data_IF_973591154130
#
_entry.id   IF_973591154130
#
_cell.length_a   1.000
_cell.length_b   1.000
_cell.length_c   1.000
_cell.angle_alpha   90.00
_cell.angle_beta   90.00
_cell.angle_gamma   90.00
#
_symmetry.space_group_name_H-M   'P 1'
#
loop_
_entity.id
_entity.type
_entity.pdbx_description
1 polymer ?
#
# COMPACT_ATOMS: atom_id res chain seq x y z
N UNK A 1 6.15 8.79 4.81
CA UNK A 1 4.38 9.18 4.65
C UNK A 1 4.32 9.90 3.70
N UNK A 2 3.24 10.16 3.05
CA UNK A 2 2.68 11.10 2.00
C UNK A 2 2.58 12.06 3.15
N UNK A 3 3.64 13.38 3.14
CA UNK A 3 2.96 15.05 3.55
C UNK A 3 2.64 15.65 2.98
N UNK A 4 2.64 15.69 1.69
CA UNK A 4 1.99 16.77 0.73
C UNK A 4 0.55 17.18 0.81
N UNK A 5 -0.62 15.63 1.16
CA UNK A 5 -1.73 15.72 1.25
C UNK A 5 -2.64 16.06 -0.20
N UNK A 6 -2.15 15.76 -1.22
CA UNK A 6 -2.38 16.76 -2.49
C UNK A 6 -3.36 16.18 -3.44
N UNK A 7 -3.84 14.81 -2.66
CA UNK A 7 -5.27 13.99 -2.95
C UNK A 7 -6.31 14.84 -4.00
N UNK A 8 -6.55 16.11 -4.14
CA UNK A 8 -7.16 16.86 -4.97
C UNK A 8 -7.03 17.08 -6.14
N UNK A 9 -5.33 16.67 -6.11
CA UNK A 9 -4.73 16.78 -7.55
C UNK A 9 -4.70 15.83 -8.36
N UNK A 10 -4.80 14.66 -7.81
CA UNK A 10 -5.28 13.19 -8.55
C UNK A 10 -5.85 13.16 -9.76
N UNK A 11 -7.33 13.43 -9.67
CA UNK A 11 -7.33 13.47 -10.94
C UNK A 11 -6.92 14.56 -12.22
N UNK A 12 -6.67 15.36 -11.79
CA UNK A 12 -5.32 16.18 -13.45
C UNK A 12 -4.11 15.48 -13.25
N UNK A 13 -3.48 14.88 -12.40
CA UNK A 13 -2.22 14.16 -12.90
C UNK A 13 -2.58 12.55 -13.32
N UNK A 14 -3.65 12.07 -13.09
CA UNK A 14 -4.44 10.72 -14.19
C UNK A 14 -4.41 11.44 -15.64
N UNK A 15 -5.02 12.60 -15.74
CA UNK A 15 -5.32 12.95 -17.33
C UNK A 15 -4.19 12.99 -17.88
N UNK A 16 -2.88 13.68 -17.32
CA UNK A 16 -2.05 13.97 -17.65
C UNK A 16 -1.03 12.37 -18.26
N UNK A 17 -1.29 11.75 -17.23
CA UNK A 17 -0.76 10.28 -17.27
C UNK A 17 -1.24 9.49 -18.56
N UNK A 18 -2.66 9.89 -18.61
CA UNK A 18 -3.62 9.39 -19.84
C UNK A 18 -3.01 9.20 -21.53
N UNK A 19 -2.94 11.04 -21.29
CA UNK A 19 -2.29 11.70 -22.37
C UNK A 19 -1.19 11.61 -22.85
N UNK A 20 -0.18 11.42 -21.65
CA UNK A 20 1.30 10.90 -22.06
C UNK A 20 1.41 9.18 -22.60
N UNK A 21 0.59 8.75 -22.81
CA UNK A 21 0.06 7.27 -23.58
C UNK A 21 1.51 6.46 -22.72
N UNK A 22 1.96 6.56 -21.74
CA UNK A 22 3.15 5.94 -21.40
C UNK A 22 2.60 4.54 -21.34
N UNK A 23 3.31 3.13 -21.68
CA UNK A 23 3.00 1.65 -21.35
C UNK A 23 3.19 1.82 -19.83
N UNK A 24 2.08 1.09 -19.18
CA UNK A 24 2.36 0.51 -17.93
C UNK A 24 1.53 1.54 -17.11
N UNK A 25 2.28 2.97 -17.05
CA UNK A 25 1.73 4.41 -16.30
C UNK A 25 0.47 4.30 -16.66
N UNK A 26 0.11 4.87 -17.74
CA UNK A 26 -1.30 4.75 -18.46
C UNK A 26 -2.49 3.82 -17.64
N UNK A 27 -1.52 2.27 -17.62
CA UNK A 27 -2.93 1.44 -17.03
C UNK A 27 -2.40 1.52 -15.81
N UNK A 28 -1.74 1.62 -15.00
CA UNK A 28 -2.10 2.12 -13.41
C UNK A 28 -2.73 3.32 -13.02
N UNK A 29 -2.72 4.46 -13.78
CA UNK A 29 -3.57 5.67 -13.74
C UNK A 29 -5.13 5.14 -13.94
N UNK A 30 -4.70 4.92 -15.05
CA UNK A 30 -6.90 4.38 -15.17
C UNK A 30 -7.32 3.48 -14.04
N UNK A 31 -6.34 2.54 -13.72
CA UNK A 31 -6.53 1.24 -12.45
C UNK A 31 -7.08 2.20 -11.28
N UNK A 32 -6.53 3.50 -11.07
CA UNK A 32 -7.01 4.24 -9.45
C UNK A 32 -8.11 4.56 -9.83
N UNK A 33 -9.19 4.80 -11.22
CA UNK A 33 -9.91 5.54 -11.14
C UNK A 33 -11.30 4.80 -10.48
N UNK A 34 -11.18 3.11 -10.68
CA UNK A 34 -12.21 2.42 -9.53
C UNK A 34 -11.96 2.39 -8.35
N UNK A 35 -10.91 3.12 -7.38
CA UNK A 35 -10.95 2.73 -5.89
C UNK A 35 -10.76 4.52 -5.61
N UNK A 36 -11.32 5.35 -7.01
CA UNK A 36 -10.76 7.05 -6.77
C UNK A 36 -10.85 7.18 -5.24
N UNK A 37 -12.00 7.73 -4.79
CA UNK A 37 -12.68 8.32 -3.29
C UNK A 37 -11.69 7.18 -2.42
N UNK A 38 -10.93 6.32 -2.03
CA UNK A 38 -10.25 5.89 -1.15
C UNK A 38 -8.99 6.37 -1.57
N UNK A 39 -8.46 5.84 -2.72
CA UNK A 39 -6.73 6.70 -2.64
C UNK A 39 -6.87 8.21 -2.80
N UNK A 40 -7.83 8.92 -3.05
CA UNK A 40 -8.34 10.69 -2.59
C UNK A 40 -8.09 10.54 -1.17
N UNK A 41 -8.87 9.72 -0.30
CA UNK A 41 -8.86 9.95 0.98
C UNK A 41 -7.89 9.45 1.62
N UNK A 42 -6.79 8.49 0.66
CA UNK A 42 -5.76 8.04 1.53
C UNK A 42 -4.33 9.06 1.38
N UNK A 43 -4.97 9.67 0.03
CA UNK A 43 -3.59 10.81 -0.18
C UNK A 43 -3.99 12.61 0.53
N UNK A 44 -4.94 12.78 1.14
CA UNK A 44 -5.64 13.56 1.45
C UNK A 44 -5.98 13.51 3.49
N UNK A 45 -6.04 12.53 3.85
CA UNK A 45 -6.72 12.51 5.30
C UNK A 45 -4.92 11.98 6.02
N UNK A 46 -4.96 12.37 7.51
CA UNK A 46 -3.66 12.60 8.11
C UNK A 46 -3.63 10.40 8.25
N UNK A 47 -4.38 10.06 8.45
CA UNK A 47 -4.27 8.78 8.71
C UNK A 47 -3.79 8.01 7.76
N UNK A 48 -2.59 7.17 8.07
CA UNK A 48 -2.20 6.22 7.50
C UNK A 48 -2.12 4.84 7.67
N UNK A 49 -2.11 3.82 7.20
CA UNK A 49 -2.09 2.35 7.12
C UNK A 49 -0.22 1.70 7.68
N UNK A 50 0.36 2.78 7.53
CA UNK A 50 1.90 2.65 7.41
C UNK A 50 2.61 1.96 9.25
N UNK A 51 1.74 2.27 9.89
CA UNK A 51 1.89 1.46 11.23
C UNK A 51 2.17 -0.16 11.22
N UNK A 52 0.21 0.03 10.36
CA UNK A 52 -0.17 -1.63 10.32
C UNK A 52 0.30 -2.70 9.33
N UNK A 53 0.98 -1.88 8.66
CA UNK A 53 1.72 -2.39 7.27
C UNK A 53 3.07 -2.79 7.83
N UNK A 54 3.71 -2.01 8.96
CA UNK A 54 4.75 -2.33 9.25
C UNK A 54 5.11 -3.88 10.31
N UNK A 55 3.48 -3.50 10.87
CA UNK A 55 3.54 -5.16 11.65
C UNK A 55 3.15 -6.22 10.86
N UNK A 56 2.42 -5.70 9.61
CA UNK A 56 2.09 -7.33 8.90
C UNK A 56 3.34 -7.52 8.15
N UNK A 57 4.35 -6.85 8.19
CA UNK A 57 5.73 -6.70 7.22
C UNK A 57 6.94 -7.84 8.01
N UNK A 58 6.67 -6.79 9.26
CA UNK A 58 7.11 -8.10 10.35
C UNK A 58 7.19 -9.43 10.33
N UNK A 59 5.60 -9.81 10.67
CA UNK A 59 5.12 -10.99 10.48
C UNK A 59 5.18 -11.42 9.31
N UNK A 60 5.40 -11.84 7.90
CA UNK A 60 5.46 -11.60 6.40
C UNK A 60 7.27 -12.40 6.63
N UNK A 61 8.17 -11.05 7.71
CA UNK A 61 9.41 -11.64 7.35
C UNK A 61 9.38 -13.17 8.76
N UNK A 62 9.04 -12.75 9.95
CA UNK A 62 8.89 -14.05 10.64
C UNK A 62 8.61 -15.50 9.79
N UNK A 63 7.73 -15.27 9.07
CA UNK A 63 6.69 -16.35 7.98
C UNK A 63 8.00 -16.64 7.17
N UNK A 64 8.68 -16.29 6.33
CA UNK A 64 10.10 -16.10 5.63
C UNK A 64 11.15 -17.24 6.13
N UNK A 65 11.48 -16.55 7.43
CA UNK A 65 12.30 -17.03 8.16
C UNK A 65 12.29 -18.49 8.43
N UNK A 66 10.54 -18.85 8.59
CA UNK A 66 10.47 -20.18 9.11
C UNK A 66 10.16 -20.99 7.34
N UNK A 67 10.27 -20.62 6.33
CA UNK A 67 10.36 -20.92 5.12
C UNK A 67 8.32 -21.51 4.82
N UNK A 68 8.13 -20.73 5.46
CA UNK A 68 6.71 -20.95 5.17
C UNK A 68 5.65 -22.25 5.71
N UNK A 69 6.85 -22.90 6.57
CA UNK A 69 6.50 -24.52 7.36
C UNK A 69 6.08 -24.46 8.37
N UNK A 70 6.43 -22.85 9.36
CA UNK A 70 5.38 -22.76 10.79
C UNK A 70 3.69 -22.42 10.47
N UNK A 71 3.51 -23.08 11.43
CA UNK A 71 2.01 -23.75 11.28
C UNK A 71 1.60 -22.42 12.36
N UNK A 72 0.35 -22.16 13.38
CA UNK A 72 0.29 -21.07 13.75
C UNK A 72 0.69 -21.12 15.10
N UNK A 73 0.52 -22.22 15.99
CA UNK A 73 1.34 -21.98 17.05
C UNK A 73 3.02 -21.75 17.09
N UNK A 74 4.00 -22.20 16.12
CA UNK A 74 5.00 -21.77 15.98
C UNK A 74 5.12 -20.25 15.77
N UNK A 75 4.39 -19.98 14.77
CA UNK A 75 4.38 -18.69 14.65
C UNK A 75 3.92 -17.55 15.13
N UNK A 76 3.29 -17.59 16.30
CA UNK A 76 2.66 -17.07 17.65
C UNK A 76 3.94 -16.72 18.40
N UNK A 77 4.66 -18.00 18.65
CA UNK A 77 5.47 -17.88 19.88
C UNK A 77 6.58 -17.01 19.42
N UNK A 78 7.08 -17.07 17.91
CA UNK A 78 7.51 -16.25 17.42
C UNK A 78 7.92 -14.88 17.06
N UNK A 79 6.29 -14.50 16.95
CA UNK A 79 6.25 -13.09 17.55
C UNK A 79 6.33 -12.22 18.53
N UNK A 80 5.75 -13.21 19.68
CA UNK A 80 5.51 -12.74 21.16
C UNK A 80 7.15 -12.68 21.40
N UNK A 81 8.15 -13.60 21.25
CA UNK A 81 9.12 -13.61 21.28
C UNK A 81 10.13 -12.44 21.02
N UNK A 82 9.96 -12.25 19.61
CA UNK A 82 10.70 -11.41 18.99
C UNK A 82 9.93 -9.62 19.30
#
# INVERSE_FOLDING_TARGET
MLTDRLGSMLPTWIDAVDASQLPGLTGFALHLLRDLDAVTAGLTLDWSSGGIEGAVNRIKKIKRQLYGRAGFELLRKMILLQ
#
